data_IF_336958681963
#
_entry.id   IF_336958681963
#
_cell.length_a   1.000
_cell.length_b   1.000
_cell.length_c   1.000
_cell.angle_alpha   90.00
_cell.angle_beta   90.00
_cell.angle_gamma   90.00
#
_symmetry.space_group_name_H-M   'P 1'
#
loop_
_entity.id
_entity.type
_entity.pdbx_description
1 polymer ?
#
# COMPACT_ATOMS: atom_id res chain seq x y z
N UNK A 1 5.00 15.92 4.03
CA UNK A 1 3.91 16.55 4.55
C UNK A 1 2.86 15.63 5.51
N UNK A 2 3.07 15.83 7.03
CA UNK A 2 2.31 16.61 7.53
C UNK A 2 0.67 15.86 7.58
N UNK A 3 0.33 15.17 8.37
CA UNK A 3 -0.65 15.79 9.41
C UNK A 3 0.21 14.60 10.63
N UNK A 4 0.69 15.25 11.67
CA UNK A 4 0.33 14.78 12.77
C UNK A 4 -0.64 15.64 13.37
N UNK A 5 -2.10 15.24 13.63
CA UNK A 5 -2.99 15.41 14.91
C UNK A 5 -3.62 14.39 15.25
N UNK A 6 -2.61 14.19 16.68
CA UNK A 6 -3.07 13.85 17.92
C UNK A 6 -3.55 15.14 18.74
N UNK A 7 -4.98 14.36 18.29
CA UNK A 7 -5.77 15.59 18.98
C UNK A 7 -5.64 15.58 20.39
N UNK A 8 -5.21 17.06 20.89
CA UNK A 8 -4.58 16.88 22.70
C UNK A 8 -6.32 16.42 23.23
N UNK A 9 -6.20 15.19 23.87
CA UNK A 9 -7.25 14.87 25.28
C UNK A 9 -7.17 16.39 25.53
N UNK A 10 -8.75 17.04 25.64
CA UNK A 10 -9.36 17.67 26.05
C UNK A 10 -9.35 17.48 27.84
N UNK A 11 -8.18 17.02 28.26
CA UNK A 11 -8.56 17.44 29.77
C UNK A 11 -9.29 18.73 30.27
N UNK A 12 -10.23 18.60 29.99
CA UNK A 12 -11.49 19.41 30.30
C UNK A 12 -11.16 19.48 32.28
N UNK A 13 -10.45 20.45 32.79
CA UNK A 13 -10.18 21.56 33.49
C UNK A 13 -11.60 21.81 34.45
N UNK A 14 -12.64 20.50 34.43
CA UNK A 14 -14.01 20.82 35.31
C UNK A 14 -13.92 19.10 36.45
N UNK A 15 -12.66 19.98 37.31
CA UNK A 15 -13.01 18.78 38.31
C UNK A 15 -11.93 19.70 39.41
N UNK A 16 -11.85 20.94 39.34
CA UNK A 16 -11.79 21.67 40.59
C UNK A 16 -12.85 23.02 41.05
N UNK A 17 -14.06 22.10 40.93
CA UNK A 17 -15.04 22.64 41.69
C UNK A 17 -14.76 21.85 43.47
N UNK A 18 -13.79 22.56 44.06
CA UNK A 18 -13.67 22.74 45.06
C UNK A 18 -14.60 21.93 45.88
N UNK A 19 -14.94 20.81 46.56
CA UNK A 19 -15.66 20.08 47.24
C UNK A 19 -16.06 20.83 48.49
N UNK A 20 -17.03 21.84 48.21
CA UNK A 20 -17.68 22.14 49.06
C UNK A 20 -18.27 21.51 50.09
N UNK A 21 -17.49 20.38 50.82
CA UNK A 21 -17.77 19.50 51.62
C UNK A 21 -18.47 20.41 52.74
N UNK A 22 -19.47 20.24 53.03
CA UNK A 22 -20.43 21.33 53.74
C UNK A 22 -19.92 20.97 55.18
N UNK A 23 -19.68 21.91 55.83
CA UNK A 23 -19.07 21.76 57.56
C UNK A 23 -19.83 21.62 58.27
N UNK A 24 -20.79 21.06 57.98
CA UNK A 24 -22.67 21.12 58.57
C UNK A 24 -22.85 20.00 59.56
N UNK A 25 -21.95 18.68 58.99
CA UNK A 25 -21.42 17.50 60.02
C UNK A 25 -21.10 17.40 61.25
N UNK A 26 -19.74 18.59 60.60
CA UNK A 26 -19.06 18.67 62.25
C UNK A 26 -19.63 19.23 63.26
N UNK A 27 -21.12 19.97 62.78
CA UNK A 27 -21.42 21.05 63.72
C UNK A 27 -22.42 20.44 64.68
N UNK A 28 -23.52 19.15 64.37
CA UNK A 28 -24.21 17.88 65.02
C UNK A 28 -23.06 17.65 66.17
N UNK A 29 -21.67 17.23 65.64
CA UNK A 29 -20.64 16.44 66.39
C UNK A 29 -19.93 17.68 67.48
N UNK A 30 -20.18 18.49 66.61
CA UNK A 30 -19.44 19.49 68.00
C UNK A 30 -20.73 19.72 69.05
N UNK A 31 -21.70 19.82 68.42
CA UNK A 31 -22.60 19.98 69.46
C UNK A 31 -23.35 18.87 70.80
N UNK A 32 -22.67 17.94 69.83
CA UNK A 32 -22.79 16.53 71.02
C UNK A 32 -21.48 16.07 72.09
N UNK A 33 -20.43 16.67 71.27
CA UNK A 33 -19.36 17.01 72.07
C UNK A 33 -19.36 17.96 73.49
N UNK A 34 -19.65 19.09 73.14
CA UNK A 34 -20.21 20.09 74.06
C UNK A 34 -21.24 19.68 75.19
N UNK A 35 -22.11 18.89 74.65
CA UNK A 35 -23.06 18.28 75.83
C UNK A 35 -22.55 17.35 76.70
N UNK A 36 -21.23 16.54 76.01
CA UNK A 36 -20.73 15.49 76.56
C UNK A 36 -19.61 16.29 77.51
N UNK A 37 -19.07 17.31 76.97
CA UNK A 37 -18.18 18.20 77.68
C UNK A 37 -19.14 18.71 79.68
N UNK A 38 -20.04 19.46 79.21
CA UNK A 38 -21.00 19.69 80.23
C UNK A 38 -21.46 18.92 81.57
N UNK A 39 -21.95 17.62 80.87
CA UNK A 39 -21.91 16.62 81.43
C UNK A 39 -20.81 16.16 82.10
N UNK A 40 -19.82 15.72 81.29
CA UNK A 40 -18.43 15.55 82.16
C UNK A 40 -17.92 16.26 83.09
N UNK A 41 -17.62 17.80 82.70
CA UNK A 41 -16.65 18.51 83.43
C UNK A 41 -17.03 19.33 84.37
N UNK A 42 -18.21 19.97 83.72
CA UNK A 42 -19.26 21.17 84.66
C UNK A 42 -20.41 20.76 86.03
N UNK A 43 -20.39 19.05 85.87
CA UNK A 43 -21.84 18.54 86.82
C UNK A 43 -20.70 18.06 88.03
N UNK A 44 -21.04 18.67 89.33
CA UNK A 44 -20.74 18.61 90.28
C UNK A 44 -21.32 17.32 91.19
N UNK A 45 -19.99 16.59 91.19
CA UNK A 45 -20.20 15.16 91.43
C UNK A 45 -20.76 15.22 93.06
N UNK A 46 -21.22 14.38 93.26
CA UNK A 46 -22.77 14.14 94.53
C UNK A 46 -21.45 13.35 95.25
N UNK A 47 -20.78 13.30 96.31
CA UNK A 47 -20.22 12.05 97.21
C UNK A 47 -21.41 10.78 97.53
N UNK A 48 -20.99 9.81 97.39
CA UNK A 48 -21.66 8.77 98.15
C UNK A 48 -23.01 8.49 97.63
N UNK A 49 -23.55 9.47 95.96
CA UNK A 49 -25.09 8.90 95.61
C UNK A 49 -24.32 8.79 94.13
N UNK A 50 -23.66 8.91 93.82
CA UNK A 50 -23.05 8.39 91.91
C UNK A 50 -23.61 9.43 91.23
N UNK A 51 -24.74 10.61 91.49
CA UNK A 51 -24.79 11.26 90.94
C UNK A 51 -24.09 12.69 90.65
N UNK A 52 -24.31 13.14 89.76
CA UNK A 52 -23.89 14.66 89.13
C UNK A 52 -25.15 15.93 89.38
N UNK A 53 -24.43 16.70 90.04
CA UNK A 53 -25.56 18.27 90.32
C UNK A 53 -25.16 19.05 88.49
N UNK A 54 -26.31 19.28 87.80
CA UNK A 54 -26.12 20.04 86.88
C UNK A 54 -26.49 21.19 86.25
N UNK A 55 -26.95 22.11 86.23
CA UNK A 55 -27.64 23.44 85.11
C UNK A 55 -28.55 22.62 84.58
N UNK A 56 -29.73 22.39 85.00
CA UNK A 56 -30.60 21.95 84.15
C UNK A 56 -31.25 22.71 82.93
N UNK A 57 -31.05 24.29 82.78
CA UNK A 57 -30.99 25.80 81.69
C UNK A 57 -29.90 25.45 80.75
N UNK A 58 -28.73 25.14 81.17
CA UNK A 58 -27.53 24.86 80.40
C UNK A 58 -27.49 23.34 79.51
N UNK A 59 -28.02 22.57 80.07
CA UNK A 59 -28.68 20.77 79.61
C UNK A 59 -29.75 21.25 78.24
N UNK A 60 -30.64 22.30 78.62
CA UNK A 60 -32.22 22.33 77.51
C UNK A 60 -31.81 22.82 76.43
N UNK A 61 -30.63 24.46 76.61
CA UNK A 61 -29.78 24.75 75.68
C UNK A 61 -29.17 24.49 74.65
N UNK A 62 -28.54 23.40 75.29
CA UNK A 62 -27.58 22.45 74.42
C UNK A 62 -28.18 21.47 73.55
N UNK A 63 -29.50 20.70 74.11
CA UNK A 63 -29.90 20.09 73.83
C UNK A 63 -30.86 20.75 72.70
N UNK A 64 -31.78 21.97 72.76
CA UNK A 64 -31.99 22.71 71.73
C UNK A 64 -30.85 22.56 70.31
N UNK A 65 -29.86 23.51 70.64
CA UNK A 65 -28.65 23.76 69.71
C UNK A 65 -28.64 22.16 69.03
N UNK A 66 -28.45 21.06 69.36
CA UNK A 66 -28.42 20.04 68.67
C UNK A 66 -29.97 19.46 68.19
N UNK A 67 -30.91 19.92 68.86
CA UNK A 67 -32.14 19.65 67.69
C UNK A 67 -32.51 20.47 66.67
N UNK A 68 -32.13 21.58 66.91
CA UNK A 68 -31.87 22.60 65.37
C UNK A 68 -30.72 22.35 64.49
N UNK A 69 -29.50 21.73 64.69
CA UNK A 69 -28.37 21.45 63.66
C UNK A 69 -29.33 19.76 63.10
N UNK A 70 -29.30 19.40 63.61
CA UNK A 70 -30.05 17.53 62.81
C UNK A 70 -30.47 17.85 62.38
N UNK A 71 -31.89 18.55 61.79
CA UNK A 71 -32.40 18.72 60.76
C UNK A 71 -31.79 19.72 58.71
N UNK A 72 -30.35 20.34 59.74
CA UNK A 72 -29.13 21.20 58.38
C UNK A 72 -28.34 19.72 57.90
N UNK A 73 -27.68 18.88 59.25
CA UNK A 73 -26.66 17.98 59.50
C UNK A 73 -27.78 16.65 58.07
N UNK A 74 -28.87 16.63 57.85
CA UNK A 74 -29.46 15.89 57.29
C UNK A 74 -30.01 15.53 56.15
N UNK A 75 -30.65 17.63 55.78
CA UNK A 75 -30.70 18.14 54.55
C UNK A 75 -29.11 17.82 53.65
N UNK A 76 -28.01 18.22 54.18
CA UNK A 76 -26.79 18.24 54.07
C UNK A 76 -26.38 16.83 53.83
N UNK A 77 -26.59 15.83 54.23
CA UNK A 77 -26.22 13.88 53.94
C UNK A 77 -27.23 13.80 52.58
N UNK A 78 -27.89 14.44 53.03
CA UNK A 78 -29.21 13.92 51.41
C UNK A 78 -28.51 14.46 50.58
N UNK A 79 -28.07 15.57 50.29
CA UNK A 79 -27.58 16.36 49.11
C UNK A 79 -26.13 15.65 48.45
N UNK A 80 -25.31 15.37 49.36
CA UNK A 80 -24.04 14.71 49.42
C UNK A 80 -24.34 13.13 48.46
N UNK A 81 -25.74 12.61 48.58
CA UNK A 81 -26.03 11.38 48.32
C UNK A 81 -26.53 11.10 46.94
N UNK A 82 -27.17 12.64 46.92
CA UNK A 82 -27.83 12.91 45.06
C UNK A 82 -26.40 13.39 44.79
N UNK A 83 -25.78 14.20 44.90
CA UNK A 83 -24.84 14.42 43.98
C UNK A 83 -23.87 13.54 44.00
N UNK A 84 -23.18 12.33 44.85
CA UNK A 84 -22.95 10.75 44.32
C UNK A 84 -24.04 10.12 43.22
N UNK A 85 -24.88 10.21 43.60
CA UNK A 85 -25.65 9.17 42.47
C UNK A 85 -25.35 10.16 41.17
N UNK A 86 -25.57 11.67 41.03
CA UNK A 86 -25.46 12.11 40.08
C UNK A 86 -24.10 11.66 39.40
N UNK A 87 -22.84 12.01 40.19
CA UNK A 87 -21.51 11.36 39.50
C UNK A 87 -21.65 10.24 39.02
N UNK A 88 -22.08 9.63 39.73
CA UNK A 88 -22.22 7.76 39.20
C UNK A 88 -22.73 7.69 37.74
N UNK A 89 -23.73 8.42 37.93
CA UNK A 89 -24.89 8.09 36.39
C UNK A 89 -24.11 8.89 35.39
N UNK A 90 -23.55 10.06 35.78
CA UNK A 90 -22.14 10.80 34.48
C UNK A 90 -21.11 10.12 34.01
N UNK A 91 -20.71 9.18 35.43
CA UNK A 91 -19.48 8.41 34.85
C UNK A 91 -19.80 7.43 34.46
N UNK A 92 -21.07 6.44 34.49
CA UNK A 92 -21.39 6.02 33.70
C UNK A 92 -21.56 5.79 32.09
N UNK A 93 -22.55 7.10 32.18
CA UNK A 93 -22.94 7.39 30.86
C UNK A 93 -21.35 7.97 30.10
N UNK A 94 -20.69 8.62 30.38
CA UNK A 94 -19.03 8.89 29.47
C UNK A 94 -18.65 7.60 29.71
N UNK A 95 -18.96 6.42 30.15
CA UNK A 95 -18.72 5.02 30.05
C UNK A 95 -18.63 4.38 28.92
N UNK A 96 -20.45 4.68 28.63
CA UNK A 96 -20.96 4.11 27.91
C UNK A 96 -20.67 4.24 26.29
N UNK A 97 -20.23 6.14 25.70
CA UNK A 97 -20.12 7.20 24.98
C UNK A 97 -18.64 6.72 24.52
N UNK A 98 -17.23 6.42 25.46
CA UNK A 98 -16.09 5.55 25.18
C UNK A 98 -16.56 4.73 24.37
N UNK A 99 -17.28 3.65 25.08
CA UNK A 99 -17.39 2.22 24.84
C UNK A 99 -17.96 2.14 23.32
N UNK A 100 -19.19 2.71 23.19
CA UNK A 100 -19.52 2.97 21.63
C UNK A 100 -18.70 3.03 20.32
N UNK A 101 -18.12 4.68 20.95
CA UNK A 101 -17.44 5.59 20.13
C UNK A 101 -16.16 4.09 20.04
N UNK A 102 -15.12 3.39 20.54
CA UNK A 102 -14.29 3.18 20.46
C UNK A 102 -14.88 1.51 19.10
N UNK A 103 -16.12 0.73 19.86
CA UNK A 103 -16.57 -0.27 18.82
C UNK A 103 -17.07 0.31 17.63
N UNK A 104 -17.54 1.82 16.99
CA UNK A 104 -17.39 2.18 16.66
C UNK A 104 -16.25 2.20 15.19
N UNK A 105 -15.35 2.79 15.74
CA UNK A 105 -13.96 2.58 15.37
C UNK A 105 -13.12 1.56 15.54
N UNK A 106 -13.47 0.60 16.18
CA UNK A 106 -13.13 -1.06 15.35
C UNK A 106 -13.65 -1.27 14.37
N UNK A 107 -15.01 -1.63 14.47
CA UNK A 107 -15.75 -1.89 13.36
C UNK A 107 -15.06 -1.10 11.80
N UNK A 108 -15.24 0.55 11.96
CA UNK A 108 -14.10 0.88 10.69
C UNK A 108 -12.80 0.44 10.36
N UNK A 109 -11.98 0.20 11.09
CA UNK A 109 -11.02 -0.46 11.11
C UNK A 109 -10.73 -2.04 10.60
N UNK A 110 -11.76 -2.43 10.92
CA UNK A 110 -12.07 -3.80 10.20
C UNK A 110 -12.38 -3.93 9.18
N UNK A 111 -13.36 -3.02 8.80
CA UNK A 111 -13.79 -2.79 7.41
C UNK A 111 -13.05 -2.07 6.20
N UNK A 112 -12.01 -1.39 6.63
CA UNK A 112 -10.97 -1.20 6.03
C UNK A 112 -9.45 -2.26 6.06
N UNK A 113 -9.55 -2.71 6.26
CA UNK A 113 -8.41 -4.02 6.48
C UNK A 113 -9.15 -4.77 5.64
N UNK A 114 -10.45 -5.14 5.61
CA UNK A 114 -10.92 -5.99 4.92
C UNK A 114 -10.48 -5.84 3.35
N UNK A 115 -11.41 -4.53 3.36
CA UNK A 115 -11.06 -3.99 1.72
C UNK A 115 -9.38 -4.00 1.08
N UNK A 116 -8.94 -3.48 2.29
CA UNK A 116 -7.60 -3.51 2.24
C UNK A 116 -6.98 -5.38 1.31
N UNK A 117 -7.04 -6.08 2.08
CA UNK A 117 -6.41 -7.16 1.98
C UNK A 117 -7.29 -7.89 0.87
N UNK A 118 -8.52 -7.48 0.66
CA UNK A 118 -8.94 -8.11 -0.49
C UNK A 118 -8.49 -7.60 -1.68
N UNK A 119 -8.08 -5.67 -1.52
CA UNK A 119 -7.66 -4.94 -2.91
C UNK A 119 -6.05 -5.85 -3.50
N UNK A 120 -5.48 -5.69 -2.18
CA UNK A 120 -4.04 -6.91 -1.99
C UNK A 120 -4.23 -7.90 -2.45
N UNK A 121 -5.30 -9.09 -2.64
CA UNK A 121 -5.46 -10.52 -3.57
C UNK A 121 -5.88 -9.76 -4.78
N UNK A 122 -6.75 -9.55 -4.88
CA UNK A 122 -6.82 -9.35 -6.44
C UNK A 122 -5.54 -8.37 -7.05
N UNK A 123 -4.99 -7.56 -6.63
CA UNK A 123 -3.59 -6.87 -6.99
C UNK A 123 -2.61 -7.71 -7.25
N UNK A 124 -2.54 -8.88 -6.38
CA UNK A 124 -2.05 -10.59 -6.63
C UNK A 124 -2.30 -11.03 -7.88
N UNK A 125 -3.64 -11.51 -7.40
CA UNK A 125 -3.77 -12.17 -8.91
C UNK A 125 -3.68 -11.72 -10.62
N UNK A 126 -3.77 -10.03 -10.31
CA UNK A 126 -3.70 -9.19 -11.34
C UNK A 126 -2.34 -9.19 -11.66
N UNK A 127 -1.27 -9.10 -11.06
CA UNK A 127 0.28 -9.29 -11.00
C UNK A 127 0.60 -10.74 -11.57
N UNK A 128 -0.16 -11.84 -11.42
CA UNK A 128 0.43 -13.87 -11.29
C UNK A 128 -0.33 -13.39 -12.91
N UNK A 129 -1.26 -12.87 -13.21
CA UNK A 129 -2.16 -13.41 -14.65
C UNK A 129 -1.11 -12.68 -15.69
N UNK A 130 -0.85 -11.24 -15.40
CA UNK A 130 0.22 -10.25 -16.38
C UNK A 130 1.51 -11.10 -16.85
N UNK A 131 2.10 -11.21 -15.44
CA UNK A 131 3.36 -12.23 -15.87
C UNK A 131 3.45 -13.51 -15.91
N UNK A 132 1.85 -14.18 -16.48
CA UNK A 132 2.25 -15.27 -16.86
C UNK A 132 1.54 -15.16 -18.48
N UNK A 133 0.76 -13.99 -18.96
CA UNK A 133 0.52 -13.26 -20.34
C UNK A 133 1.99 -12.93 -20.61
N UNK A 134 2.85 -12.51 -20.00
CA UNK A 134 3.94 -11.70 -20.61
C UNK A 134 4.63 -13.16 -20.86
N UNK A 135 5.04 -13.84 -20.35
CA UNK A 135 5.75 -15.38 -20.51
C UNK A 135 5.28 -15.71 -21.98
N UNK A 136 4.05 -16.00 -21.55
CA UNK A 136 3.28 -16.72 -22.80
C UNK A 136 3.68 -16.16 -23.80
N UNK A 137 3.47 -14.44 -24.09
CA UNK A 137 3.92 -13.55 -25.58
C UNK A 137 5.13 -13.57 -25.57
N UNK A 138 5.85 -13.83 -24.69
CA UNK A 138 7.51 -13.76 -25.04
C UNK A 138 8.08 -15.00 -25.68
N UNK A 139 7.30 -16.09 -25.36
CA UNK A 139 7.54 -17.64 -25.82
C UNK A 139 6.86 -17.55 -27.01
N UNK A 140 5.60 -17.17 -27.85
CA UNK A 140 4.98 -17.29 -28.83
C UNK A 140 6.05 -16.32 -29.64
N UNK A 141 6.44 -15.46 -28.91
CA UNK A 141 7.14 -14.19 -30.45
C UNK A 141 8.60 -14.73 -30.42
N UNK A 142 9.32 -15.43 -29.76
CA UNK A 142 10.35 -15.99 -29.67
C UNK A 142 10.48 -17.72 -30.60
N UNK A 143 9.07 -18.12 -30.61
CA UNK A 143 8.80 -19.21 -31.36
C UNK A 143 8.53 -18.89 -32.44
N UNK A 144 7.70 -17.97 -33.07
CA UNK A 144 7.51 -16.97 -34.28
C UNK A 144 8.69 -16.25 -35.07
N UNK A 145 9.82 -15.95 -34.32
CA UNK A 145 11.53 -15.67 -34.23
C UNK A 145 11.88 -16.41 -35.77
N UNK A 146 11.91 -17.82 -34.64
CA UNK A 146 12.83 -18.53 -34.89
C UNK A 146 12.02 -19.31 -36.39
N UNK A 147 10.89 -19.22 -36.29
CA UNK A 147 10.18 -19.83 -37.37
C UNK A 147 10.24 -18.96 -38.67
N UNK A 148 10.43 -17.59 -38.14
CA UNK A 148 10.46 -16.98 -39.83
C UNK A 148 11.99 -17.04 -39.80
N UNK A 149 13.19 -16.92 -38.85
CA UNK A 149 14.58 -17.21 -39.40
C UNK A 149 14.61 -18.34 -39.91
N UNK A 150 13.66 -19.51 -39.88
CA UNK A 150 14.55 -20.97 -40.53
C UNK A 150 13.73 -20.95 -42.01
N UNK A 151 12.58 -19.98 -42.25
CA UNK A 151 11.93 -19.65 -43.60
C UNK A 151 12.72 -19.33 -43.96
N UNK A 152 13.57 -18.08 -43.63
CA UNK A 152 14.31 -17.29 -44.80
C UNK A 152 15.62 -17.54 -44.65
N UNK A 153 16.41 -18.55 -44.19
CA UNK A 153 17.52 -19.56 -44.27
C UNK A 153 17.45 -20.23 -45.34
N UNK A 154 15.94 -20.93 -45.47
CA UNK A 154 15.52 -22.55 -46.45
C UNK A 154 15.54 -21.56 -48.05
N UNK A 155 14.70 -20.29 -48.19
CA UNK A 155 14.72 -19.65 -49.08
C UNK A 155 16.26 -18.80 -49.27
N UNK A 156 17.22 -18.46 -48.27
CA UNK A 156 18.17 -17.87 -49.05
C UNK A 156 19.17 -18.98 -49.45
N UNK A 157 18.91 -20.18 -49.27
CA UNK A 157 19.80 -21.17 -49.49
C UNK A 157 19.39 -21.59 -50.72
N UNK A 158 18.22 -21.68 -51.39
CA UNK A 158 17.46 -22.44 -52.25
C UNK A 158 17.84 -20.94 -53.34
N UNK A 159 17.74 -19.70 -52.84
CA UNK A 159 18.12 -18.55 -54.19
C UNK A 159 19.02 -19.00 -54.39
N UNK A 160 20.70 -18.52 -53.15
CA UNK A 160 21.80 -18.71 -53.35
C UNK A 160 22.02 -20.29 -54.67
N UNK A 161 21.65 -21.08 -54.45
CA UNK A 161 21.56 -22.45 -55.09
C UNK A 161 21.11 -22.53 -56.84
N UNK A 162 20.32 -21.81 -57.13
CA UNK A 162 19.76 -21.23 -58.24
C UNK A 162 20.50 -20.37 -58.64
N UNK A 163 21.06 -18.97 -58.35
CA UNK A 163 21.59 -18.22 -58.68
C UNK A 163 23.23 -18.72 -59.26
N UNK A 164 23.65 -19.81 -57.96
CA UNK A 164 25.18 -20.18 -58.96
C UNK A 164 25.12 -21.55 -60.14
N UNK A 165 23.99 -21.99 -59.89
CA UNK A 165 23.34 -22.80 -61.07
C UNK A 165 22.98 -21.99 -62.46
N UNK A 166 22.36 -21.07 -62.45
CA UNK A 166 22.01 -19.63 -63.50
C UNK A 166 23.50 -19.39 -64.14
N UNK A 167 24.49 -19.08 -63.02
CA UNK A 167 25.91 -18.35 -63.24
C UNK A 167 26.69 -19.42 -63.79
N UNK A 168 26.70 -20.83 -63.64
CA UNK A 168 27.36 -21.73 -64.17
C UNK A 168 27.16 -22.02 -65.40
N UNK A 169 25.34 -21.92 -65.56
CA UNK A 169 24.82 -22.46 -66.96
C UNK A 169 25.63 -20.91 -67.92
N UNK A 170 25.30 -19.70 -67.27
CA UNK A 170 25.84 -18.86 -68.37
C UNK A 170 27.33 -18.52 -68.97
N UNK A 171 28.05 -19.27 -67.65
CA UNK A 171 29.53 -19.50 -68.26
C UNK A 171 29.83 -20.31 -69.23
N UNK A 172 29.04 -21.14 -69.29
CA UNK A 172 29.17 -22.63 -69.80
C UNK A 172 28.66 -22.62 -72.01
N UNK A 173 27.97 -21.70 -71.28
CA UNK A 173 27.29 -20.85 -72.77
C UNK A 173 27.71 -19.88 -73.27
N UNK A 174 28.66 -18.87 -72.79
CA UNK A 174 29.59 -17.59 -73.02
C UNK A 174 31.22 -18.38 -73.37
N UNK A 175 31.68 -19.21 -72.61
CA UNK A 175 32.83 -20.11 -73.27
C UNK A 175 32.80 -20.82 -74.13
N UNK A 176 31.47 -21.75 -74.26
CA UNK A 176 30.95 -22.45 -75.84
C UNK A 176 30.70 -21.55 -76.90
N UNK A 177 30.26 -20.12 -76.49
CA UNK A 177 30.36 -19.26 -77.45
C UNK A 177 30.84 -18.75 -78.52
N UNK A 178 32.34 -18.52 -77.62
CA UNK A 178 33.47 -18.15 -77.74
C UNK A 178 34.17 -19.19 -78.59
N UNK A 179 34.37 -20.24 -77.80
CA UNK A 179 34.39 -21.26 -78.56
C UNK A 179 34.54 -21.26 -80.25
N UNK A 180 33.11 -21.47 -80.19
CA UNK A 180 32.31 -21.17 -81.96
C UNK A 180 32.98 -20.26 -82.81
N UNK A 181 32.87 -18.79 -81.72
CA UNK A 181 33.20 -17.49 -82.79
C UNK A 181 34.44 -17.80 -83.08
N UNK A 182 35.40 -18.05 -82.49
CA UNK A 182 36.92 -18.63 -82.35
C UNK A 182 37.15 -19.81 -83.70
N UNK A 183 36.56 -20.50 -83.63
CA UNK A 183 36.51 -21.83 -84.82
C UNK A 183 35.80 -20.98 -85.87
N UNK A 184 34.73 -20.17 -86.22
CA UNK A 184 34.12 -19.95 -87.26
C UNK A 184 35.48 -18.32 -87.78
N UNK A 185 35.46 -17.72 -86.91
CA UNK A 185 37.11 -16.62 -87.56
C UNK A 185 38.10 -17.52 -87.60
N UNK A 186 38.90 -18.65 -87.27
CA UNK A 186 39.95 -19.76 -88.17
C UNK A 186 39.56 -19.94 -89.12
N UNK A 187 38.33 -20.64 -89.42
CA UNK A 187 37.92 -21.23 -90.55
C UNK A 187 37.93 -20.27 -91.82
N UNK A 188 37.41 -18.97 -91.50
CA UNK A 188 37.35 -17.53 -92.51
C UNK A 188 38.78 -17.43 -92.94
N UNK A 189 39.54 -17.35 -91.77
CA UNK A 189 41.02 -16.51 -91.94
C UNK A 189 41.92 -17.88 -93.13
N UNK A 190 41.27 -19.21 -92.86
CA UNK A 190 42.19 -20.12 -93.29
C UNK A 190 41.83 -19.77 -95.13
N UNK A 191 40.18 -19.95 -95.11
CA UNK A 191 39.77 -19.72 -96.86
C UNK A 191 40.33 -18.42 -97.37
N UNK A 192 40.44 -17.34 -96.57
CA UNK A 192 41.21 -16.08 -97.05
C UNK A 192 42.66 -16.34 -97.43
N UNK A 193 43.02 -16.97 -96.45
CA UNK A 193 44.66 -17.53 -96.70
C UNK A 193 45.09 -17.96 -98.05
N UNK A 194 44.05 -19.10 -98.35
CA UNK A 194 43.89 -19.61 -99.31
C UNK A 194 43.93 -19.57 -100.72
N UNK A 195 42.75 -18.20 -100.88
CA UNK A 195 42.58 -17.43 -101.76
C UNK A 195 43.79 -16.65 -102.30
N UNK A 196 44.29 -16.10 -100.94
CA UNK A 196 45.86 -15.49 -101.15
C UNK A 196 46.49 -16.41 -101.68
N UNK A 197 46.87 -17.29 -101.59
CA UNK A 197 47.99 -18.61 -101.92
C UNK A 197 47.76 -19.08 -102.96
N UNK A 198 46.22 -18.83 -103.74
CA UNK A 198 46.09 -19.10 -105.01
C UNK A 198 46.19 -18.26 -106.00
N UNK A 199 45.82 -16.76 -105.47
CA UNK A 199 46.07 -15.80 -106.32
C UNK A 199 47.81 -15.41 -106.80
N UNK A 200 48.44 -16.22 -105.56
CA UNK A 200 49.97 -15.36 -105.71
C UNK A 200 50.45 -16.82 -106.69
N UNK A 201 50.26 -17.73 -106.16
CA UNK A 201 50.76 -18.82 -107.41
C UNK A 201 50.02 -18.99 -108.36
N UNK A 202 48.34 -18.26 -109.36
CA UNK A 202 48.43 -17.93 -110.14
C UNK A 202 49.55 -16.98 -111.25
N UNK A 203 49.48 -15.76 -110.09
CA UNK A 203 50.58 -14.64 -110.87
C UNK A 203 52.40 -15.33 -110.92
N UNK A 204 52.93 -16.34 -110.14
CA UNK A 204 53.83 -16.88 -110.10
C UNK A 204 53.75 -17.62 -111.71
N UNK A 205 52.88 -18.23 -112.08
CA UNK A 205 52.46 -19.02 -113.17
C UNK A 205 52.06 -18.03 -114.51
N UNK A 206 51.53 -16.61 -114.06
CA UNK A 206 51.62 -15.94 -115.42
C UNK A 206 53.07 -15.00 -115.46
N UNK A 207 53.58 -15.06 -114.63
CA UNK A 207 55.42 -14.68 -114.67
C UNK A 207 56.01 -15.41 -115.66
N UNK A 208 56.28 -16.95 -115.26
CA UNK A 208 56.68 -17.94 -115.75
C UNK A 208 57.13 -17.96 -117.00
N UNK A 209 55.30 -17.55 -117.44
CA UNK A 209 54.89 -17.27 -118.92
C UNK A 209 55.64 -16.36 -120.03
N UNK A 210 55.74 -15.19 -119.17
CA UNK A 210 55.93 -13.47 -119.51
C UNK A 210 57.41 -13.26 -119.76
N UNK A 211 57.98 -14.85 -119.71
CA UNK A 211 59.87 -14.20 -119.80
C UNK A 211 60.42 -14.83 -121.04
N UNK A 212 60.82 -14.49 -122.03
CA UNK A 212 61.39 -14.35 -123.51
C UNK A 212 62.27 -15.90 -123.38
#
# INVERSE_FOLDING_TARGET
MLYSNADPISTTTGVNEALDVPSVPLQLLQQLEKLEELLILEGTKIPLTGRKLIDEEQILNQLTHIEQAIPESVKTAQRILNQRDEIIKQAQHRAQEIIRAAEQRAAQIADELRIRQQAELEAQKIRQQVQQEVEFMRQRAIEEINLLRQNTEKELAHLRQVTRHECQERQQEADAYADRTLAEMERQFKEMLAVIQNGRQYLKQHQAHRQP
#
